data_IF_248503502345
#
_entry.id   IF_248503502345
#
_cell.length_a   1.000
_cell.length_b   1.000
_cell.length_c   1.000
_cell.angle_alpha   90.00
_cell.angle_beta   90.00
_cell.angle_gamma   90.00
#
_symmetry.space_group_name_H-M   'P 1'
#
loop_
_entity.id
_entity.type
_entity.pdbx_description
1 polymer ?
#
# COMPACT_ATOMS: atom_id res chain seq x y z
N UNK A 1 -2.70 -3.69 15.08
CA UNK A 1 -2.11 -2.52 14.48
C UNK A 1 -2.32 -1.25 15.28
N UNK A 2 -0.92 -0.07 15.16
CA UNK A 2 -1.48 1.45 15.48
C UNK A 2 -2.86 1.97 14.53
N UNK A 3 -3.46 2.89 15.44
CA UNK A 3 -4.33 3.47 14.42
C UNK A 3 -4.31 4.72 12.99
N UNK A 4 -2.53 5.14 13.45
CA UNK A 4 -2.08 6.15 12.23
C UNK A 4 -1.98 4.97 11.10
N UNK A 5 -1.24 4.11 11.76
CA UNK A 5 -0.57 2.89 10.24
C UNK A 5 -2.37 2.54 9.60
N UNK A 6 -2.91 1.74 10.19
CA UNK A 6 -4.86 1.61 9.95
C UNK A 6 -5.02 2.45 8.86
N UNK A 7 -4.91 4.15 9.04
CA UNK A 7 -5.31 5.20 8.55
C UNK A 7 -5.07 5.81 6.99
N UNK A 8 -3.82 5.32 7.52
CA UNK A 8 -2.96 5.20 6.32
C UNK A 8 -2.88 4.16 5.18
N UNK A 9 -3.28 2.39 5.80
CA UNK A 9 -3.47 1.57 4.90
C UNK A 9 -4.85 1.89 4.11
N UNK A 10 -6.07 2.31 4.66
CA UNK A 10 -7.12 2.65 4.63
C UNK A 10 -7.15 3.61 3.83
N UNK A 11 -6.54 4.87 3.57
CA UNK A 11 -6.45 5.72 2.68
C UNK A 11 -5.41 5.34 1.33
N UNK A 12 -4.87 4.20 1.59
CA UNK A 12 -4.36 3.65 0.35
C UNK A 12 -4.88 2.47 -0.54
N UNK A 13 -5.93 1.93 0.27
CA UNK A 13 -6.55 1.16 -0.20
C UNK A 13 -7.83 1.73 -0.91
N UNK A 14 -8.31 2.78 -0.51
CA UNK A 14 -8.96 3.99 -1.54
C UNK A 14 -8.48 4.27 -2.50
N UNK A 15 -7.66 5.09 -2.65
CA UNK A 15 -6.31 5.24 -3.86
C UNK A 15 -6.58 4.08 -4.98
N UNK A 16 -5.85 2.75 -4.13
CA UNK A 16 -5.48 2.10 -5.48
C UNK A 16 -7.06 1.31 -5.87
N UNK A 17 -8.25 1.64 -5.34
CA UNK A 17 -9.02 0.93 -5.63
C UNK A 17 -10.12 2.17 -6.85
N UNK A 18 -9.48 3.33 -6.41
CA UNK A 18 -9.97 4.41 -7.51
C UNK A 18 -8.97 4.33 -8.89
N UNK A 19 -8.09 3.71 -8.82
CA UNK A 19 -6.82 3.79 -9.48
C UNK A 19 -7.24 3.13 -10.96
N UNK A 20 -7.03 3.40 -12.15
CA UNK A 20 -7.78 3.63 -13.60
C UNK A 20 -6.77 4.31 -14.29
N UNK A 21 -5.48 3.08 -14.62
CA UNK A 21 -4.55 3.29 -15.77
C UNK A 21 -3.43 1.96 -16.13
N UNK A 22 -2.14 2.48 -16.30
CA UNK A 22 -1.46 1.38 -16.59
C UNK A 22 -1.40 0.68 -15.28
N UNK A 23 -1.14 -0.93 -15.32
CA UNK A 23 -0.94 -1.24 -13.88
C UNK A 23 -1.96 -1.32 -12.79
N UNK A 24 -3.10 -0.66 -13.55
CA UNK A 24 -4.75 -1.17 -12.72
C UNK A 24 -4.85 -3.25 -12.44
N UNK A 25 -4.18 -3.52 -13.05
CA UNK A 25 -3.95 -5.07 -12.38
C UNK A 25 -3.60 -5.05 -10.79
N UNK A 26 -2.39 -4.49 -10.82
CA UNK A 26 -1.38 -4.83 -9.79
C UNK A 26 -1.77 -3.76 -8.79
N UNK A 27 -2.35 -2.85 -9.20
CA UNK A 27 -3.16 -1.48 -8.07
C UNK A 27 -4.44 -2.64 -7.34
N UNK A 28 -5.12 -3.20 -7.69
CA UNK A 28 -6.29 -4.35 -7.46
C UNK A 28 -5.45 -5.44 -6.46
N UNK A 29 -4.53 -6.10 -7.34
CA UNK A 29 -3.72 -6.90 -6.51
C UNK A 29 -3.31 -6.02 -4.95
N UNK A 30 -2.69 -5.10 -5.26
CA UNK A 30 -2.00 -4.79 -4.17
C UNK A 30 -3.88 -3.66 -3.02
N UNK A 31 -4.38 -3.76 -3.52
CA UNK A 31 -5.47 -2.77 -2.81
C UNK A 31 -6.32 -4.54 -2.23
N UNK A 32 -6.30 -5.53 -2.98
CA UNK A 32 -6.84 -7.38 -2.28
C UNK A 32 -5.66 -7.26 -1.18
N UNK A 33 -4.28 -6.92 -1.11
CA UNK A 33 -3.24 -7.32 -0.19
C UNK A 33 -3.24 -6.29 1.08
N UNK A 34 -3.69 -4.84 1.06
CA UNK A 34 -3.93 -4.16 1.65
C UNK A 34 -5.01 -4.56 2.44
N UNK A 35 -6.15 -4.88 1.72
CA UNK A 35 -7.54 -4.81 2.42
C UNK A 35 -7.48 -5.98 3.73
N UNK A 36 -6.48 -7.24 2.67
CA UNK A 36 -6.49 -8.44 3.54
C UNK A 36 -5.98 -8.09 5.10
N UNK A 37 -4.80 -7.28 4.86
CA UNK A 37 -3.96 -7.08 6.20
C UNK A 37 -4.82 -5.78 7.20
N UNK A 38 -5.65 -5.17 6.82
CA UNK A 38 -6.39 -4.54 7.59
C UNK A 38 -7.77 -5.18 8.22
N UNK A 39 -8.24 -6.39 7.63
CA UNK A 39 -8.90 -7.54 7.98
C UNK A 39 -8.27 -8.20 9.22
N UNK A 40 -7.46 -9.06 8.69
CA UNK A 40 -6.41 -9.74 9.25
C UNK A 40 -5.73 -9.68 10.55
N UNK A 41 -5.11 -8.12 10.74
CA UNK A 41 -3.84 -7.49 11.29
C UNK A 41 -2.68 -8.24 11.16
N UNK A 42 -2.85 -8.96 9.87
CA UNK A 42 -1.57 -9.84 9.35
C UNK A 42 -0.93 -8.63 8.35
N UNK A 43 0.07 -8.13 8.33
CA UNK A 43 1.19 -7.55 7.57
C UNK A 43 2.05 -7.94 7.53
N UNK A 44 2.67 -8.82 7.33
CA UNK A 44 4.52 -10.13 7.03
C UNK A 44 4.34 -9.68 5.56
N UNK A 45 5.84 -9.30 5.66
CA UNK A 45 5.89 -8.41 4.18
C UNK A 45 5.07 -7.59 3.24
N UNK A 46 3.89 -7.20 3.56
CA UNK A 46 3.62 -5.83 3.29
C UNK A 46 4.18 -5.06 3.25
N UNK A 47 5.18 -4.90 4.07
CA UNK A 47 6.19 -3.39 4.21
C UNK A 47 6.93 -3.61 3.22
N UNK A 48 7.65 -4.56 2.45
CA UNK A 48 8.58 -4.74 1.24
C UNK A 48 7.65 -5.13 0.02
N UNK A 49 6.65 -5.40 0.10
CA UNK A 49 5.93 -5.28 -0.78
C UNK A 49 5.43 -3.63 -1.49
N UNK A 50 5.15 -3.32 -0.69
CA UNK A 50 4.30 -1.55 -0.98
C UNK A 50 5.95 -0.82 -1.43
N UNK A 51 6.94 -1.34 -0.58
CA UNK A 51 8.42 -0.97 -1.14
C UNK A 51 8.57 -1.32 -2.45
N UNK A 52 8.54 -2.27 -2.85
CA UNK A 52 8.99 -2.52 -4.41
C UNK A 52 7.94 -2.09 -5.24
N UNK A 53 6.83 -2.48 -5.25
CA UNK A 53 5.42 -1.46 -6.38
C UNK A 53 5.83 0.00 -6.18
N UNK A 54 6.15 0.51 -5.22
CA UNK A 54 6.19 1.91 -5.27
C UNK A 54 7.60 2.42 -6.08
N UNK A 55 8.68 1.55 -6.45
CA UNK A 55 9.93 1.48 -7.09
C UNK A 55 8.79 1.28 -8.63
N UNK A 56 8.01 0.44 -9.14
CA UNK A 56 7.79 0.24 -10.52
C UNK A 56 6.55 2.06 -10.59
N UNK A 57 5.86 2.32 -9.57
CA UNK A 57 4.68 3.20 -10.23
C UNK A 57 5.63 4.54 -9.87
N UNK A 58 6.68 4.36 -9.65
CA UNK A 58 7.47 5.91 -9.67
C UNK A 58 7.58 6.73 -10.72
N UNK A 59 7.93 5.91 -11.97
CA UNK A 59 8.10 6.16 -13.29
C UNK A 59 6.79 6.63 -13.89
N UNK A 60 5.52 6.07 -13.48
CA UNK A 60 4.35 6.08 -14.08
C UNK A 60 3.42 7.37 -13.34
N UNK A 61 3.73 7.14 -12.04
CA UNK A 61 2.39 7.62 -10.80
C UNK A 61 3.05 7.84 -9.52
N UNK A 62 4.04 9.37 -9.80
CA UNK A 62 4.95 9.65 -8.86
C UNK A 62 4.17 9.79 -7.41
N UNK A 63 2.65 10.29 -7.32
CA UNK A 63 1.96 10.63 -6.25
C UNK A 63 1.16 9.63 -5.64
N UNK A 64 1.24 8.67 -6.82
CA UNK A 64 0.83 6.87 -6.15
C UNK A 64 1.89 6.11 -5.40
N UNK A 65 2.90 6.56 -6.08
CA UNK A 65 4.51 6.00 -5.82
C UNK A 65 4.95 6.46 -4.13
N UNK A 66 4.66 7.60 -3.76
CA UNK A 66 5.01 8.74 -2.60
C UNK A 66 3.73 8.05 -1.86
N UNK A 67 2.90 7.38 -1.82
CA UNK A 67 2.07 6.81 -1.34
C UNK A 67 2.23 5.49 -0.46
N UNK A 68 2.15 4.64 -1.36
CA UNK A 68 3.03 3.31 -0.99
C UNK A 68 3.88 3.20 -0.37
N UNK A 69 5.11 4.46 -0.69
CA UNK A 69 6.53 3.96 -0.04
C UNK A 69 6.07 5.02 1.88
N UNK A 70 4.97 5.82 1.53
CA UNK A 70 4.70 6.02 2.95
C UNK A 70 4.63 4.68 3.69
N UNK A 71 3.40 4.20 3.46
CA UNK A 71 2.87 3.22 4.38
C UNK A 71 3.66 2.08 4.21
N UNK A 72 4.56 1.52 3.23
CA UNK A 72 5.96 0.62 3.82
C UNK A 72 6.60 1.38 4.58
N UNK A 73 7.06 2.42 5.06
CA UNK A 73 7.53 3.25 6.11
C UNK A 73 6.50 3.07 7.19
N UNK A 74 5.75 3.65 6.95
CA UNK A 74 4.89 3.67 8.45
C UNK A 74 4.36 1.75 9.24
N UNK A 75 4.48 0.88 8.53
CA UNK A 75 5.07 -0.58 8.65
C UNK A 75 5.77 -0.82 8.89
N UNK A 76 6.61 -0.79 8.37
CA UNK A 76 8.07 -1.01 8.95
C UNK A 76 8.77 -0.37 10.19
N UNK A 77 8.13 0.79 10.09
CA UNK A 77 8.93 1.60 11.65
C UNK A 77 7.63 1.21 13.12
N UNK A 78 6.31 0.18 12.96
CA UNK A 78 5.68 -0.14 13.64
C UNK A 78 6.32 -1.18 14.50
N UNK A 79 7.24 -2.15 13.27
CA UNK A 79 7.80 -3.11 14.28
C UNK A 79 7.60 -4.37 12.95
N UNK A 80 6.31 -3.84 12.13
CA UNK A 80 5.33 -4.82 11.59
C UNK A 80 5.74 -5.26 9.74
#
# INVERSE_FOLDING_TARGET
>A
MDLHIREQLESLAERLHLYHGPGEERARELHGQVRGALDTDEHDGLSDRLAEEAVEFESEHPDLATILRRAADALSAGGI
#
